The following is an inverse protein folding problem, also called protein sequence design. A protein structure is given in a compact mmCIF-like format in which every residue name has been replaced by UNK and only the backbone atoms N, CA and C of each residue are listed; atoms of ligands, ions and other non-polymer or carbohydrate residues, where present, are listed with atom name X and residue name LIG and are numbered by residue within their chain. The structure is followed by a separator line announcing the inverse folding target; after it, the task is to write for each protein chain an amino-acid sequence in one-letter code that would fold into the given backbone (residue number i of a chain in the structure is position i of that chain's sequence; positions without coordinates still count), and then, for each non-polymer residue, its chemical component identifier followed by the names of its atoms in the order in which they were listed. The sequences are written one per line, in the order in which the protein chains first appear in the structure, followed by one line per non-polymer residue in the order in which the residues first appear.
data_IF_790722099623
#
_entry.id   IF_790722099623
#
_cell.length_a   1.000
_cell.length_b   1.000
_cell.length_c   1.000
_cell.angle_alpha   90.00
_cell.angle_beta   90.00
_cell.angle_gamma   90.00
#
_symmetry.space_group_name_H-M   'P 1'
#
loop_
_entity.id
_entity.type
_entity.pdbx_description
1 polymer ?
#
# COMPACT_ATOMS: atom_id res chain seq x y z
N UNK A 1 16.16 43.52 -16.60
CA UNK A 1 16.16 42.61 -15.61
C UNK A 1 14.22 41.58 -15.40
N UNK A 2 14.48 40.52 -16.90
CA UNK A 2 12.67 40.07 -16.84
C UNK A 2 12.50 39.41 -15.79
N UNK A 3 11.29 39.44 -15.15
CA UNK A 3 10.82 38.37 -14.24
C UNK A 3 10.39 36.92 -15.26
N UNK A 4 11.21 36.10 -14.61
CA UNK A 4 10.61 34.47 -15.41
C UNK A 4 9.41 34.43 -14.97
N UNK A 5 8.50 35.06 -15.79
CA UNK A 5 6.93 33.42 -16.10
C UNK A 5 7.47 32.60 -15.59
N UNK A 6 7.39 31.92 -14.32
CA UNK A 6 7.39 30.94 -13.69
C UNK A 6 5.95 30.18 -14.56
N UNK A 7 6.29 29.30 -15.40
CA UNK A 7 4.89 28.91 -16.53
C UNK A 7 3.99 28.04 -15.64
N UNK A 8 3.20 29.17 -15.57
CA UNK A 8 1.62 28.60 -14.71
C UNK A 8 0.93 27.50 -14.85
N UNK A 9 1.60 27.19 -16.56
CA UNK A 9 1.04 25.75 -17.21
C UNK A 9 1.70 24.81 -16.62
N UNK A 10 2.80 24.54 -16.13
CA UNK A 10 3.41 23.55 -15.58
C UNK A 10 2.94 23.63 -14.37
N UNK A 11 2.37 24.22 -13.44
CA UNK A 11 1.29 24.01 -12.28
C UNK A 11 -0.32 24.00 -12.41
N UNK A 12 -0.06 24.22 -13.59
CA UNK A 12 -1.65 23.66 -14.42
C UNK A 12 -2.36 21.95 -14.33
N UNK A 13 -2.38 22.28 -13.14
CA UNK A 13 -3.20 20.39 -13.05
C UNK A 13 -2.37 19.71 -13.13
N UNK A 14 -2.14 18.83 -12.16
CA UNK A 14 -2.64 17.75 -11.37
C UNK A 14 -4.02 17.34 -12.29
N UNK A 15 -3.40 16.92 -13.10
CA UNK A 15 -4.12 16.35 -14.54
C UNK A 15 -4.59 14.86 -13.07
N UNK A 16 -5.88 14.98 -12.95
CA UNK A 16 -6.45 13.46 -12.33
C UNK A 16 -5.84 12.24 -13.00
N UNK A 17 -4.24 11.87 -12.70
CA UNK A 17 -3.85 10.86 -13.38
C UNK A 17 -4.75 9.31 -13.34
N UNK A 18 -5.80 9.03 -14.14
CA UNK A 18 -7.01 8.26 -13.57
C UNK A 18 -6.06 6.93 -13.74
N UNK A 19 -4.90 6.67 -13.54
CA UNK A 19 -4.45 5.30 -13.61
C UNK A 19 -3.64 5.29 -11.69
N UNK A 20 -3.18 6.52 -11.29
CA UNK A 20 -2.85 6.97 -10.16
C UNK A 20 -4.31 6.89 -9.27
N UNK A 21 -5.58 7.27 -9.82
CA UNK A 21 -6.75 7.60 -9.23
C UNK A 21 -7.36 6.20 -8.51
N UNK A 22 -7.32 5.10 -9.68
CA UNK A 22 -7.72 3.90 -9.78
C UNK A 22 -6.40 2.95 -8.84
N UNK A 23 -5.01 3.49 -8.91
CA UNK A 23 -4.21 2.52 -7.74
C UNK A 23 -4.96 3.07 -6.63
N UNK A 24 -4.89 4.12 -5.96
CA UNK A 24 -5.50 4.73 -4.74
C UNK A 24 -6.87 4.37 -4.46
N UNK A 25 -8.25 4.06 -5.65
CA UNK A 25 -8.88 3.24 -5.23
C UNK A 25 -9.01 1.56 -4.53
N UNK A 26 -7.67 1.11 -5.44
CA UNK A 26 -8.15 -0.55 -4.73
C UNK A 26 -7.34 -0.07 -3.36
N UNK A 27 -6.53 0.94 -2.69
CA UNK A 27 -6.11 0.81 -1.21
C UNK A 27 -7.33 1.65 -0.66
N UNK A 28 -7.73 2.38 -1.18
CA UNK A 28 -9.38 2.97 -0.25
C UNK A 28 -10.30 2.56 0.21
N UNK A 29 -10.58 2.06 1.23
CA UNK A 29 -11.37 1.22 1.83
C UNK A 29 -12.82 2.12 2.00
N UNK A 30 -14.03 0.79 1.35
CA UNK A 30 -15.64 1.31 1.36
C UNK A 30 -15.98 1.50 2.91
N UNK A 31 -15.59 0.79 4.66
CA UNK A 31 -15.86 0.72 5.22
C UNK A 31 -15.18 1.26 6.44
N UNK A 32 -13.82 2.19 5.97
CA UNK A 32 -13.10 2.85 7.24
C UNK A 32 -12.74 1.80 8.09
N UNK A 33 -12.15 0.65 7.92
CA UNK A 33 -10.96 -0.05 8.51
C UNK A 33 -9.85 0.51 7.88
N UNK A 34 -8.84 0.32 9.02
CA UNK A 34 -7.77 1.39 8.48
C UNK A 34 -6.65 -0.05 7.49
N UNK A 35 -6.39 0.45 5.66
CA UNK A 35 -5.24 -0.81 5.84
C UNK A 35 -4.13 -1.91 6.58
N UNK A 36 -3.86 -0.43 7.75
CA UNK A 36 -3.23 -1.11 8.44
C UNK A 36 -3.35 -1.88 9.37
N UNK A 37 -4.41 -2.05 9.87
CA UNK A 37 -4.66 -3.02 10.95
C UNK A 37 -5.01 -4.28 10.00
N UNK A 38 -5.74 -4.33 8.74
CA UNK A 38 -5.73 -5.37 7.44
C UNK A 38 -4.29 -5.86 7.85
N UNK A 39 -3.85 -5.27 7.39
CA UNK A 39 -1.93 -5.55 7.10
C UNK A 39 -1.25 -6.26 8.19
N UNK A 40 -1.61 -5.58 9.88
CA UNK A 40 -1.20 -6.14 10.80
C UNK A 40 -1.75 -7.65 10.96
N UNK A 41 -3.30 -8.06 10.80
CA UNK A 41 -3.65 -9.32 10.92
C UNK A 41 -3.35 -9.85 10.06
N UNK A 42 -3.37 -9.20 8.55
CA UNK A 42 -2.81 -10.70 7.63
C UNK A 42 -1.56 -11.02 8.22
N UNK A 43 -0.20 -10.51 8.57
CA UNK A 43 1.63 -10.39 8.77
C UNK A 43 0.58 -11.80 10.32
N UNK A 44 -0.05 -11.34 11.05
CA UNK A 44 -0.07 -12.43 12.31
C UNK A 44 -0.14 -14.05 11.51
N UNK A 45 -1.66 -13.88 10.53
CA UNK A 45 -1.92 -15.02 10.48
C UNK A 45 -0.99 -15.95 9.28
N UNK A 46 -0.85 -15.39 8.78
CA UNK A 46 0.75 -15.63 7.64
C UNK A 46 1.76 -16.34 8.60
N UNK A 47 2.34 -15.79 10.00
CA UNK A 47 3.10 -15.91 11.12
C UNK A 47 2.45 -17.39 11.76
N UNK A 48 1.32 -17.50 12.11
CA UNK A 48 0.81 -19.02 12.85
C UNK A 48 0.60 -19.54 11.53
N UNK A 49 0.42 -19.64 10.47
CA UNK A 49 0.49 -20.49 9.38
C UNK A 49 1.86 -21.30 8.96
N UNK A 50 2.94 -20.35 8.54
CA UNK A 50 3.79 -20.64 7.65
C UNK A 50 5.09 -20.80 8.36
N UNK A 51 5.13 -20.25 9.71
CA UNK A 51 6.29 -20.31 11.04
C UNK A 51 7.50 -19.59 10.21
N UNK A 52 7.60 -18.68 9.32
CA UNK A 52 8.18 -17.81 8.91
C UNK A 52 7.56 -16.51 7.84
N UNK A 53 7.94 -15.35 7.67
CA UNK A 53 6.81 -14.09 7.69
C UNK A 53 7.25 -13.67 6.29
N UNK A 54 5.99 -13.59 5.74
CA UNK A 54 5.72 -13.15 4.63
C UNK A 54 6.57 -12.33 3.79
N UNK A 55 6.90 -12.12 2.62
CA UNK A 55 7.59 -11.22 1.44
C UNK A 55 6.56 -10.03 1.34
N UNK A 56 7.37 -9.05 1.07
CA UNK A 56 6.30 -7.63 0.40
C UNK A 56 5.57 -8.55 -0.45
N UNK A 57 5.12 -9.07 -1.38
CA UNK A 57 4.82 -9.77 -2.60
C UNK A 57 3.30 -10.63 -2.50
N UNK A 58 4.05 -11.39 -1.33
CA UNK A 58 2.83 -12.58 -0.39
C UNK A 58 2.14 -11.33 0.89
N UNK A 59 2.48 -10.78 1.53
CA UNK A 59 1.60 -9.78 2.13
C UNK A 59 0.85 -9.00 1.20
N UNK A 60 1.32 -8.44 0.33
CA UNK A 60 -0.16 -7.76 -0.73
C UNK A 60 -1.00 -8.59 -1.22
N UNK A 61 -0.59 -9.67 -1.72
CA UNK A 61 -1.57 -11.21 -2.29
C UNK A 61 -2.35 -11.58 -1.03
N UNK A 62 -1.78 -11.07 0.10
CA UNK A 62 -3.03 -11.28 1.33
C UNK A 62 -3.39 -10.82 1.88
N UNK A 63 -3.58 -9.41 1.58
CA UNK A 63 -4.29 -7.99 1.61
C UNK A 63 -5.34 -8.17 0.88
N UNK A 64 -5.02 -8.25 -0.34
CA UNK A 64 -5.58 -7.39 -1.50
C UNK A 64 -6.34 -8.07 -2.54
N UNK A 65 -7.23 -8.43 -3.02
CA UNK A 65 -8.02 -9.35 -4.41
C UNK A 65 -8.50 -7.89 -5.18
N UNK A 66 -7.97 -7.87 -6.20
CA UNK A 66 -7.49 -8.80 -7.08
C UNK A 66 -5.77 -8.68 -6.70
N UNK A 67 -5.03 -9.60 -6.80
CA UNK A 67 -3.54 -9.43 -6.38
C UNK A 67 -2.93 -8.87 -8.11
N UNK A 68 -3.09 -9.05 -9.46
CA UNK A 68 -2.50 -8.23 -10.17
C UNK A 68 -3.31 -7.27 -10.43
N UNK A 69 -3.58 -6.13 -9.83
CA UNK A 69 -3.71 -4.75 -10.17
C UNK A 69 -3.60 -3.95 -11.33
N UNK A 70 -2.52 -4.49 -12.55
CA UNK A 70 -2.43 -3.89 -13.81
C UNK A 70 -3.61 -4.92 -14.43
N UNK A 71 -3.88 -5.85 -14.20
CA UNK A 71 -5.04 -6.55 -14.96
C UNK A 71 -5.96 -6.01 -14.72
N UNK A 72 -6.62 -5.15 -14.13
CA UNK A 72 -7.94 -4.59 -13.79
C UNK A 72 -7.91 -2.61 -14.17
N UNK A 73 -7.04 -2.31 -14.22
CA UNK A 73 -6.49 -1.05 -14.34
C UNK A 73 -6.23 -0.83 -15.76
N UNK A 74 -7.37 -0.25 -16.84
CA UNK A 74 -7.59 -0.23 -17.85
C UNK A 74 -6.85 1.30 -18.13
N UNK A 75 -5.69 1.40 -18.52
CA UNK A 75 -4.16 2.64 -19.09
C UNK A 75 -3.83 1.78 -20.39
N UNK A 76 -4.36 1.71 -21.50
CA UNK A 76 -3.49 1.66 -22.82
C UNK A 76 -3.12 2.70 -23.56
N UNK A 77 -2.69 3.64 -22.90
CA UNK A 77 -1.98 5.35 -22.95
C UNK A 77 -0.60 5.15 -22.62
N UNK A 78 -0.18 4.44 -21.47
CA UNK A 78 0.93 4.68 -20.47
C UNK A 78 1.61 3.70 -21.40
N UNK A 79 2.94 3.59 -21.12
CA UNK A 79 3.75 2.05 -21.22
C UNK A 79 3.92 1.25 -20.06
N UNK A 80 4.22 -0.07 -20.47
CA UNK A 80 3.73 -1.10 -19.08
C UNK A 80 4.86 -0.53 -18.08
N UNK A 81 6.23 -0.35 -18.42
CA UNK A 81 7.27 -0.43 -17.37
C UNK A 81 7.01 0.82 -16.25
N UNK A 82 6.34 2.35 -17.15
CA UNK A 82 5.83 2.97 -16.02
C UNK A 82 4.42 3.11 -15.36
N UNK A 83 3.35 1.99 -15.86
CA UNK A 83 2.68 1.77 -15.17
C UNK A 83 3.28 0.73 -13.88
N UNK A 84 4.51 -0.42 -14.14
CA UNK A 84 4.92 -0.78 -13.19
C UNK A 84 5.53 -0.34 -12.04
N UNK A 85 6.40 0.88 -12.92
CA UNK A 85 7.12 1.85 -11.73
C UNK A 85 6.08 2.35 -10.57
N UNK A 86 5.31 3.07 -11.05
CA UNK A 86 4.28 3.67 -10.38
C UNK A 86 3.35 2.35 -8.92
N UNK A 87 3.30 1.27 -9.98
CA UNK A 87 2.57 0.20 -8.95
C UNK A 87 3.68 -0.13 -7.60
N UNK A 88 4.92 -0.16 -8.06
CA UNK A 88 5.82 -0.66 -7.00
C UNK A 88 6.14 0.91 -5.82
N UNK A 89 5.86 2.35 -6.63
CA UNK A 89 6.12 2.94 -5.73
C UNK A 89 4.96 3.22 -4.82
N UNK A 90 3.75 2.76 -5.08
CA UNK A 90 2.63 2.99 -4.23
C UNK A 90 3.09 1.97 -3.20
N UNK A 91 3.43 0.48 -3.57
CA UNK A 91 3.37 -0.47 -2.74
C UNK A 91 4.77 -0.10 -1.71
N UNK A 92 6.15 0.27 -2.19
CA UNK A 92 7.04 0.74 -1.25
C UNK A 92 6.00 1.99 -0.15
N UNK A 93 5.37 2.76 -0.56
CA UNK A 93 4.61 3.97 0.10
C UNK A 93 3.72 3.21 0.94
N UNK A 94 2.81 2.15 0.71
CA UNK A 94 1.87 1.40 1.58
C UNK A 94 2.63 0.79 2.82
N UNK A 95 3.85 -0.33 2.55
CA UNK A 95 4.67 -0.68 3.43
C UNK A 95 5.87 0.25 4.44
N UNK A 96 5.74 1.34 4.09
CA UNK A 96 6.16 2.54 4.83
C UNK A 96 5.29 3.47 5.85
N UNK A 97 4.15 3.35 5.12
CA UNK A 97 2.92 3.76 5.92
C UNK A 97 2.48 3.04 7.12
N UNK A 98 2.04 1.36 6.38
CA UNK A 98 2.15 0.42 7.75
C UNK A 98 2.89 0.40 8.76
N UNK A 99 4.62 0.53 8.39
CA UNK A 99 5.71 0.73 9.45
C UNK A 99 5.56 1.59 10.48
N UNK A 100 5.25 2.98 9.78
CA UNK A 100 5.14 4.21 10.86
C UNK A 100 3.81 3.90 11.53
N UNK A 101 2.86 3.53 11.08
CA UNK A 101 1.69 3.14 12.03
C UNK A 101 1.77 1.75 12.88
N UNK A 102 3.23 1.21 13.02
CA UNK A 102 3.33 0.26 14.18
C UNK A 102 2.45 -0.75 13.53
N UNK A 103 1.95 -1.37 12.27
CA UNK A 103 1.83 -2.53 11.92
C UNK A 103 2.18 -3.60 11.79
N UNK A 104 2.99 -3.03 10.99
CA UNK A 104 4.44 -4.39 10.41
C UNK A 104 5.80 -3.64 11.29
N UNK A 105 6.69 -4.23 10.84
CA UNK A 105 8.15 -4.39 10.91
C UNK A 105 9.05 -4.84 10.15
N UNK A 106 9.80 -3.97 9.38
CA UNK A 106 11.33 -4.72 8.62
C UNK A 106 12.14 -3.68 8.02
N UNK A 107 13.08 -4.22 7.80
CA UNK A 107 14.29 -3.37 7.50
C UNK A 107 14.23 -3.32 5.47
N UNK A 108 14.84 -2.37 5.04
CA UNK A 108 14.32 -1.80 3.37
C UNK A 108 15.99 -2.80 2.80
N UNK A 109 16.11 -2.96 1.99
CA UNK A 109 17.12 -3.51 1.48
C UNK A 109 17.43 -4.89 0.64
N UNK A 110 17.29 -5.87 1.50
CA UNK A 110 17.53 -7.53 1.06
C UNK A 110 16.25 -8.36 1.85
N UNK A 111 15.82 -9.59 1.26
CA UNK A 111 14.58 -9.81 1.74
C UNK A 111 14.50 -9.51 2.70
N UNK A 112 12.94 -8.50 2.68
CA UNK A 112 12.06 -8.51 3.68
C UNK A 112 11.43 -9.60 4.37
N UNK A 113 11.89 -9.96 4.72
CA UNK A 113 10.89 -10.92 5.67
C UNK A 113 9.85 -9.78 6.61
N UNK A 114 8.79 -9.80 6.58
CA UNK A 114 7.97 -8.94 7.22
C UNK A 114 7.06 -9.80 8.65
N UNK A 115 7.69 -8.58 9.31
CA UNK A 115 7.02 -9.14 11.06
C UNK A 115 5.91 -8.30 10.97
N UNK A 116 4.83 -9.14 12.32
CA UNK A 116 4.01 -8.40 13.04
C UNK A 116 4.47 -7.25 13.70
N UNK A 117 3.80 -6.55 13.70
CA UNK A 117 4.51 -4.74 14.16
C UNK A 117 3.67 -4.80 15.66
N UNK A 118 3.56 -3.84 16.70
CA UNK A 118 2.98 -3.46 17.82
C UNK A 118 1.57 -4.35 17.96
N UNK A 119 1.39 -5.48 19.42
CA UNK A 119 0.49 -5.30 19.52
C UNK A 119 -0.91 -4.45 20.18
N UNK A 120 -0.26 -3.11 20.51
CA UNK A 120 -0.72 -2.24 20.85
C UNK A 120 -1.38 -1.53 19.93
N UNK A 121 -1.22 -2.02 18.53
CA UNK A 121 -2.00 -1.47 17.52
C UNK A 121 -3.48 -1.86 17.60
N UNK A 122 -3.58 -2.94 17.95
CA UNK A 122 -4.90 -3.39 18.06
C UNK A 122 -5.20 -3.23 18.95
N UNK A 123 -6.16 -1.53 19.28
CA UNK A 123 -6.88 -1.47 20.24
C UNK A 123 -7.95 -2.06 20.81
N UNK A 124 -7.84 -2.19 22.53
CA UNK A 124 -8.55 -2.80 23.54
C UNK A 124 -9.69 -4.33 22.96
N UNK A 125 -9.49 -5.19 22.29
CA UNK A 125 -10.46 -6.09 22.14
C UNK A 125 -11.76 -6.01 22.46
N UNK A 126 -12.69 -5.61 22.32
CA UNK A 126 -14.06 -5.57 22.71
C UNK A 126 -14.43 -6.89 22.83
N UNK A 127 -14.18 -7.37 24.06
CA UNK A 127 -14.57 -8.62 24.21
C UNK A 127 -16.08 -8.57 24.58
N UNK A 128 -16.55 -9.00 23.29
CA UNK A 128 -18.40 -9.25 23.27
C UNK A 128 -18.56 -10.65 24.18
N UNK A 129 -18.37 -10.42 25.58
CA UNK A 129 -18.61 -11.62 26.69
C UNK A 129 -20.10 -11.16 27.12
N UNK A 130 -21.02 -11.91 26.52
CA UNK A 130 -22.07 -12.28 27.20
C UNK A 130 -23.62 -11.73 26.68
#
# INVERSE_FOLDING_TARGET
MGFALVDVDSFRMVVRDPFLEALISIVSEPNGSSTAQHAYEATCHWWDEHSEGPTATELFEAMFEPTDWLSVIEDHGRPRADQEAQLELLREWLLLYWCRAGAICFVAGVDIVIRPGSPAFVGPRVDEGK
#
